data_IF_671936978687
#
_entry.id   IF_671936978687
#
_cell.length_a   1.000
_cell.length_b   1.000
_cell.length_c   1.000
_cell.angle_alpha   90.00
_cell.angle_beta   90.00
_cell.angle_gamma   90.00
#
_symmetry.space_group_name_H-M   'P 1'
#
loop_
_entity.id
_entity.type
_entity.pdbx_description
1 polymer ?
#
# COMPACT_ATOMS: atom_id res chain seq x y z
N UNK A 1 -19.46 14.56 -20.86
CA UNK A 1 -18.85 15.58 -20.53
C UNK A 1 -17.78 14.56 -20.02
N UNK A 2 -16.55 13.78 -20.90
CA UNK A 2 -15.06 13.65 -20.47
C UNK A 2 -14.77 13.80 -19.47
N UNK A 3 -14.56 12.94 -18.34
CA UNK A 3 -14.06 13.16 -17.52
C UNK A 3 -12.42 13.74 -17.31
N UNK A 4 -11.71 14.44 -16.65
CA UNK A 4 -10.73 15.08 -16.79
C UNK A 4 -9.57 13.67 -16.64
N UNK A 5 -8.35 13.79 -17.98
CA UNK A 5 -7.83 12.72 -18.11
C UNK A 5 -6.55 12.47 -16.84
N UNK A 6 -6.98 11.95 -15.91
CA UNK A 6 -6.19 11.74 -14.87
C UNK A 6 -4.80 10.89 -15.54
N UNK A 7 -3.85 11.77 -15.36
CA UNK A 7 -2.73 11.34 -15.68
C UNK A 7 -2.30 10.37 -14.84
N UNK A 8 -1.62 8.86 -15.84
CA UNK A 8 -0.77 7.75 -14.72
C UNK A 8 0.20 8.32 -14.07
N UNK A 9 0.99 8.32 -12.83
CA UNK A 9 2.22 8.65 -12.18
C UNK A 9 2.77 7.02 -12.38
N UNK A 10 1.92 6.21 -11.84
CA UNK A 10 2.87 4.48 -11.53
C UNK A 10 1.38 3.46 -12.36
N UNK A 11 2.10 2.81 -13.41
CA UNK A 11 1.69 2.15 -13.98
C UNK A 11 1.79 0.58 -14.04
N UNK A 12 1.32 -0.48 -13.61
CA UNK A 12 2.10 -1.83 -12.98
C UNK A 12 1.29 -2.37 -14.07
N UNK A 13 2.22 -3.53 -14.31
CA UNK A 13 1.28 -4.53 -15.91
C UNK A 13 2.11 -5.81 -15.37
N UNK A 14 0.64 -6.85 -14.79
CA UNK A 14 1.29 -8.20 -14.73
C UNK A 14 2.46 -8.68 -13.72
N UNK A 15 2.78 -7.69 -12.79
CA UNK A 15 3.63 -7.83 -11.73
C UNK A 15 4.08 -9.04 -11.03
N UNK A 16 4.64 -9.88 -10.78
CA UNK A 16 4.87 -10.96 -10.08
C UNK A 16 6.00 -10.75 -9.32
N UNK A 17 6.08 -11.40 -7.92
CA UNK A 17 7.58 -11.95 -6.69
C UNK A 17 7.01 -13.60 -6.35
N UNK A 18 7.96 -13.86 -6.49
CA UNK A 18 8.26 -15.41 -5.99
C UNK A 18 9.55 -15.43 -5.04
N UNK A 19 9.54 -16.34 -4.17
CA UNK A 19 10.36 -16.59 -2.61
C UNK A 19 10.59 -17.44 -3.25
N UNK A 20 11.89 -17.84 -3.31
CA UNK A 20 12.12 -19.23 -3.32
C UNK A 20 11.96 -19.85 -1.84
N UNK A 21 11.27 -20.67 -1.38
CA UNK A 21 11.54 -21.53 0.14
C UNK A 21 12.66 -22.95 0.10
N UNK A 22 13.85 -22.28 0.47
CA UNK A 22 14.97 -23.86 0.68
C UNK A 22 14.67 -24.62 1.82
N UNK A 23 15.23 -25.67 1.15
CA UNK A 23 14.80 -27.13 2.17
C UNK A 23 15.74 -28.28 2.09
N UNK A 24 15.96 -28.94 3.54
CA UNK A 24 16.97 -30.14 3.30
C UNK A 24 17.93 -29.77 3.49
N UNK A 25 19.32 -30.81 4.01
CA UNK A 25 20.44 -30.30 4.21
C UNK A 25 21.31 -29.64 3.30
N UNK A 26 21.24 -29.57 2.04
CA UNK A 26 21.46 -28.83 0.73
C UNK A 26 20.64 -27.66 0.25
N UNK A 27 19.97 -27.03 1.12
CA UNK A 27 19.08 -25.91 1.24
C UNK A 27 19.21 -25.88 -0.07
N UNK A 28 18.18 -27.14 -1.06
CA UNK A 28 17.84 -26.96 -2.42
C UNK A 28 16.54 -26.13 -2.31
N UNK A 29 15.90 -25.33 -3.40
CA UNK A 29 14.69 -24.94 -4.07
C UNK A 29 13.73 -25.89 -3.75
N UNK A 30 12.74 -26.54 -2.57
CA UNK A 30 11.33 -27.04 -2.54
C UNK A 30 10.32 -26.62 -2.91
N UNK A 31 9.87 -25.10 -3.17
CA UNK A 31 8.73 -24.71 -3.45
C UNK A 31 8.59 -23.46 -3.77
N UNK A 32 7.88 -22.51 -4.37
CA UNK A 32 8.29 -20.80 -4.31
C UNK A 32 6.85 -19.97 -3.11
N UNK A 33 7.03 -18.89 -2.56
CA UNK A 33 5.93 -18.69 -2.42
C UNK A 33 5.85 -17.36 -3.03
N UNK A 34 4.28 -17.55 -3.96
CA UNK A 34 4.21 -16.03 -4.98
C UNK A 34 3.27 -15.28 -3.64
N UNK A 35 4.35 -14.00 -3.45
CA UNK A 35 3.88 -13.00 -2.12
C UNK A 35 2.97 -11.92 -3.37
N UNK A 36 3.42 -11.61 -4.67
CA UNK A 36 2.64 -11.21 -5.63
C UNK A 36 2.29 -11.82 -6.98
N UNK A 37 1.16 -12.14 -7.50
CA UNK A 37 0.30 -12.63 -8.16
C UNK A 37 0.18 -12.07 -9.64
N UNK A 38 1.01 -11.25 -10.50
CA UNK A 38 0.20 -10.78 -12.01
C UNK A 38 -0.72 -9.70 -11.31
N UNK A 39 -0.15 -9.09 -10.84
CA UNK A 39 -0.44 -7.60 -9.88
C UNK A 39 -0.83 -6.81 -11.11
N UNK A 40 -1.72 -5.80 -11.86
CA UNK A 40 -2.31 -4.45 -12.62
C UNK A 40 -3.07 -4.04 -11.95
N UNK A 41 -2.08 -2.45 -11.54
CA UNK A 41 -2.27 -1.32 -10.97
C UNK A 41 -1.81 0.21 -11.45
N UNK A 42 -3.14 0.87 -11.43
CA UNK A 42 -2.96 2.35 -12.08
C UNK A 42 -2.95 2.87 -11.23
N UNK A 43 -1.95 3.92 -10.48
CA UNK A 43 -1.88 4.86 -9.94
C UNK A 43 -1.96 6.35 -10.21
N UNK A 44 -2.81 7.49 -10.06
CA UNK A 44 -2.59 8.55 -10.92
C UNK A 44 -2.12 9.39 -9.97
N UNK A 45 -1.52 10.52 -10.40
CA UNK A 45 -0.78 11.71 -9.87
C UNK A 45 -2.26 12.61 -9.00
N UNK A 46 -1.23 12.91 -8.00
CA UNK A 46 -1.96 13.25 -6.57
C UNK A 46 -2.98 12.82 -5.92
N UNK A 47 -3.52 11.18 -6.29
CA UNK A 47 -4.53 10.84 -5.46
C UNK A 47 -3.47 10.06 -4.68
N UNK A 48 -4.03 9.36 -3.24
CA UNK A 48 -4.29 8.39 -2.26
C UNK A 48 -5.05 7.08 -3.01
N UNK A 49 -4.00 6.25 -3.24
CA UNK A 49 -4.80 4.91 -3.66
C UNK A 49 -4.45 3.91 -1.90
N UNK A 50 -5.56 3.21 -1.47
CA UNK A 50 -5.73 2.37 -0.12
C UNK A 50 -5.50 1.01 -0.89
N UNK A 51 -4.30 0.25 -0.26
CA UNK A 51 -3.74 -0.65 -0.18
C UNK A 51 -4.45 -1.76 0.66
N UNK A 52 -5.84 -2.80 0.68
CA UNK A 52 -6.03 -3.25 2.06
C UNK A 52 -5.62 -4.86 1.69
N UNK A 53 -5.63 -5.45 2.88
CA UNK A 53 -6.09 -7.01 3.03
C UNK A 53 -5.35 -7.17 3.84
N UNK A 54 -5.82 -9.04 4.26
CA UNK A 54 -5.23 -9.53 5.35
C UNK A 54 -3.84 -9.31 5.75
N UNK A 55 -2.82 -9.57 7.01
CA UNK A 55 -2.00 -10.08 6.86
C UNK A 55 -0.76 -10.69 6.01
N UNK A 56 0.05 -11.00 5.75
CA UNK A 56 0.93 -11.65 4.88
C UNK A 56 -0.30 -11.88 2.99
N UNK A 57 -1.02 -10.98 3.09
CA UNK A 57 -1.34 -11.09 1.41
C UNK A 57 -0.46 -10.54 0.57
N UNK A 58 0.52 -9.78 1.24
CA UNK A 58 1.36 -9.73 -0.18
C UNK A 58 1.72 -8.14 -0.34
N UNK A 59 0.70 -7.42 0.94
CA UNK A 59 0.54 -5.28 0.04
C UNK A 59 2.00 -5.14 0.66
N UNK A 60 2.92 -5.05 1.30
CA UNK A 60 4.55 -4.83 1.95
C UNK A 60 5.47 -5.19 0.58
N UNK A 61 4.90 -6.21 0.13
CA UNK A 61 6.02 -6.94 -0.63
C UNK A 61 5.73 -6.39 -2.30
N UNK A 62 4.59 -5.55 -2.70
CA UNK A 62 4.04 -5.29 -3.71
C UNK A 62 4.61 -3.66 -3.74
N UNK A 63 4.46 -2.94 -1.61
CA UNK A 63 5.25 -1.69 -1.84
C UNK A 63 6.61 -1.68 -2.31
N UNK A 64 7.43 -2.50 -1.52
CA UNK A 64 8.78 -2.62 -1.80
C UNK A 64 9.42 -2.94 -3.08
N UNK A 65 8.56 -3.44 -4.20
CA UNK A 65 8.60 -3.51 -5.84
C UNK A 65 8.52 -2.32 -6.51
N UNK A 66 7.03 -1.26 -6.04
CA UNK A 66 6.88 -0.05 -6.09
C UNK A 66 8.35 0.75 -6.32
N UNK A 67 9.11 0.62 -5.04
CA UNK A 67 10.10 1.98 -4.83
C UNK A 67 11.28 0.68 -5.18
N UNK A 68 11.63 -0.03 -5.85
CA UNK A 68 12.38 -1.51 -6.36
C UNK A 68 13.43 -1.55 -5.36
N UNK A 69 13.12 -1.73 -4.16
CA UNK A 69 14.17 -2.48 -3.01
C UNK A 69 13.94 -3.90 -3.15
N UNK A 70 12.81 -4.65 -3.49
CA UNK A 70 12.82 -5.77 -4.32
C UNK A 70 12.75 -6.13 -5.54
N UNK A 71 13.43 -6.62 -6.63
CA UNK A 71 13.15 -7.01 -7.69
C UNK A 71 11.96 -7.86 -7.89
N UNK A 72 11.05 -7.82 -8.90
CA UNK A 72 10.09 -8.29 -9.84
C UNK A 72 10.49 -9.71 -10.21
N UNK A 73 9.43 -10.57 -10.53
CA UNK A 73 10.05 -11.70 -11.08
C UNK A 73 9.32 -11.50 -12.24
N UNK A 74 8.61 -11.10 -12.69
CA UNK A 74 8.44 -11.06 -13.90
C UNK A 74 7.06 -9.74 -14.09
N UNK A 75 6.42 -9.47 -15.08
CA UNK A 75 5.89 -7.63 -15.21
C UNK A 75 6.74 -6.52 -15.19
N UNK A 76 6.38 -5.23 -15.27
CA UNK A 76 6.49 -4.20 -15.77
C UNK A 76 6.11 -3.20 -14.62
N UNK A 77 7.01 -1.61 -14.14
CA UNK A 77 6.54 -0.85 -13.62
C UNK A 77 7.22 0.46 -14.36
N UNK A 78 6.35 1.31 -14.85
CA UNK A 78 6.38 2.07 -15.49
C UNK A 78 6.48 3.17 -14.31
N UNK A 79 6.76 4.37 -14.11
CA UNK A 79 6.86 5.68 -13.67
C UNK A 79 7.01 6.65 -14.11
N UNK A 80 5.82 7.47 -14.31
CA UNK A 80 6.06 8.69 -15.12
C UNK A 80 6.38 8.49 -16.59
N UNK A 81 6.04 6.98 -17.41
CA UNK A 81 6.32 7.07 -18.76
C UNK A 81 7.51 6.60 -18.97
N UNK A 82 8.33 6.42 -17.66
CA UNK A 82 9.41 5.68 -18.24
C UNK A 82 9.45 4.34 -17.37
N UNK A 83 10.17 3.54 -18.25
CA UNK A 83 10.17 1.44 -17.43
C UNK A 83 11.18 1.55 -16.43
N UNK A 84 11.09 1.79 -15.17
CA UNK A 84 11.71 1.19 -14.22
C UNK A 84 11.86 -0.13 -13.49
N UNK A 85 11.44 -0.92 -14.10
CA UNK A 85 11.59 -2.71 -13.85
C UNK A 85 12.90 -2.92 -13.53
N UNK A 86 13.81 -2.77 -14.94
CA UNK A 86 15.31 -3.31 -14.71
C UNK A 86 16.29 -1.71 -14.45
N UNK A 87 15.88 -0.85 -14.02
CA UNK A 87 16.44 0.25 -14.09
C UNK A 87 17.78 0.28 -13.65
N UNK A 88 18.94 0.68 -14.57
CA UNK A 88 20.11 0.39 -14.26
C UNK A 88 20.61 1.46 -12.75
N UNK A 89 22.11 1.05 -12.18
CA UNK A 89 22.31 2.20 -11.32
C UNK A 89 21.55 3.59 -10.94
N UNK A 90 22.27 4.28 -11.88
CA UNK A 90 22.18 5.82 -12.44
C UNK A 90 20.65 6.04 -12.51
N UNK A 91 19.86 5.41 -13.24
CA UNK A 91 18.52 5.63 -13.38
C UNK A 91 17.47 5.58 -12.17
N UNK A 92 17.95 4.50 -11.20
CA UNK A 92 17.64 3.87 -9.86
C UNK A 92 17.86 4.91 -9.16
N UNK A 93 19.06 5.15 -8.86
CA UNK A 93 18.97 6.64 -8.25
C UNK A 93 18.41 7.81 -8.26
N UNK A 94 18.06 8.41 -9.14
CA UNK A 94 16.75 9.14 -10.07
C UNK A 94 15.56 8.98 -9.80
N UNK A 95 15.71 7.69 -9.95
CA UNK A 95 14.20 7.38 -9.84
C UNK A 95 13.86 7.29 -7.88
N UNK A 96 14.82 6.66 -7.48
CA UNK A 96 14.52 6.98 -6.15
C UNK A 96 14.39 8.31 -5.39
N UNK A 97 14.99 9.19 -6.30
CA UNK A 97 15.03 10.88 -5.55
C UNK A 97 13.17 10.98 -5.39
N UNK A 98 12.30 10.83 -6.83
CA UNK A 98 11.20 10.91 -6.64
C UNK A 98 10.16 9.91 -6.50
N UNK A 99 11.05 8.71 -5.73
CA UNK A 99 10.09 7.75 -5.10
C UNK A 99 10.45 6.99 -3.65
N UNK A 100 9.80 7.66 -2.82
CA UNK A 100 9.99 7.20 -1.47
C UNK A 100 9.26 6.30 -0.57
N UNK A 101 9.38 5.51 0.63
CA UNK A 101 8.96 4.41 1.17
C UNK A 101 8.71 5.46 2.36
N UNK A 102 7.44 4.81 3.05
CA UNK A 102 7.31 5.09 5.14
C UNK A 102 6.98 4.01 5.14
N UNK A 103 8.18 3.10 6.34
CA UNK A 103 7.94 1.93 6.96
C UNK A 103 6.93 1.77 7.86
N UNK A 104 6.76 0.30 8.25
CA UNK A 104 6.17 -0.11 9.11
C UNK A 104 6.03 0.11 10.39
N UNK A 105 7.49 0.11 10.67
CA UNK A 105 8.21 0.50 12.01
C UNK A 105 9.07 1.52 12.14
N UNK A 106 8.30 2.69 12.69
CA UNK A 106 9.48 3.69 12.83
C UNK A 106 10.79 3.49 13.91
N UNK A 107 10.58 2.34 14.99
CA UNK A 107 11.52 2.32 15.83
C UNK A 107 12.49 1.53 14.75
N UNK A 108 12.83 0.62 14.11
CA UNK A 108 13.55 -0.04 13.47
C UNK A 108 14.00 1.22 12.48
N UNK A 109 13.33 1.95 11.33
CA UNK A 109 13.93 2.58 10.47
C UNK A 109 14.77 3.76 11.13
N UNK A 110 14.58 4.29 12.35
CA UNK A 110 15.63 5.51 12.75
C UNK A 110 16.69 4.59 13.50
N UNK A 111 18.37 5.48 13.22
CA UNK A 111 19.45 4.74 13.90
C UNK A 111 19.34 5.27 15.25
N UNK A 112 19.69 4.72 16.39
CA UNK A 112 19.30 5.14 17.70
C UNK A 112 20.39 5.45 18.28
N UNK A 113 21.51 5.39 17.28
CA UNK A 113 22.49 6.07 17.87
C UNK A 113 23.21 7.32 17.26
N UNK A 114 21.98 7.48 16.19
CA UNK A 114 22.06 8.91 15.80
C UNK A 114 21.04 10.30 15.60
N UNK A 115 21.27 11.09 15.64
CA UNK A 115 20.74 12.52 15.68
C UNK A 115 19.50 12.66 14.77
N UNK A 116 18.48 12.66 15.15
CA UNK A 116 16.82 12.77 13.97
C UNK A 116 17.41 13.37 12.75
N UNK A 117 18.07 14.83 13.26
CA UNK A 117 18.37 15.53 12.27
C UNK A 117 19.08 15.01 11.34
N UNK A 118 20.31 14.72 11.56
CA UNK A 118 21.23 13.32 10.45
C UNK A 118 20.52 12.42 9.80
N UNK A 119 19.64 11.96 10.39
CA UNK A 119 18.62 10.52 9.78
C UNK A 119 17.20 11.28 8.48
N UNK A 120 16.78 12.22 8.83
CA UNK A 120 16.53 13.24 7.94
C UNK A 120 17.04 13.85 7.14
N UNK A 121 18.40 14.32 7.26
CA UNK A 121 19.21 15.07 6.20
C UNK A 121 20.22 14.15 5.06
N UNK A 122 20.05 12.52 5.96
CA UNK A 122 20.29 11.52 4.80
C UNK A 122 20.13 11.28 3.24
N UNK A 123 18.82 11.08 2.85
CA UNK A 123 18.47 11.57 1.71
C UNK A 123 19.03 12.64 0.94
N UNK A 124 18.95 13.75 1.69
CA UNK A 124 19.73 14.53 0.72
C UNK A 124 21.48 14.85 0.56
N UNK A 125 22.12 14.21 1.58
CA UNK A 125 23.58 13.94 1.17
C UNK A 125 23.67 13.26 0.51
N UNK A 126 22.96 11.96 0.56
CA UNK A 126 23.38 10.61 -0.44
C UNK A 126 23.05 11.58 -1.91
N UNK A 127 22.25 12.04 -2.37
CA UNK A 127 22.32 12.63 -3.27
C UNK A 127 22.54 14.13 -3.52
N UNK A 128 23.38 14.71 -2.73
CA UNK A 128 24.16 16.03 -2.98
C UNK A 128 23.48 16.96 -3.44
N UNK A 129 22.23 16.69 -2.70
CA UNK A 129 21.47 18.10 -2.62
C UNK A 129 21.90 19.00 -1.52
N UNK A 130 22.04 20.51 -1.91
CA UNK A 130 22.35 21.55 -1.02
C UNK A 130 23.38 21.50 -0.07
N UNK A 131 24.03 23.07 0.51
CA UNK A 131 25.18 22.24 1.50
C UNK A 131 25.06 22.66 2.51
N UNK A 132 25.91 22.44 3.90
CA UNK A 132 25.55 22.80 5.47
C UNK A 132 24.59 23.15 5.88
N UNK A 133 24.26 24.50 5.34
CA UNK A 133 23.68 25.27 6.22
C UNK A 133 22.23 25.17 5.37
N UNK A 134 22.28 24.60 4.07
CA UNK A 134 20.63 24.65 3.30
C UNK A 134 20.05 23.04 3.87
N UNK A 135 20.90 22.41 4.27
CA UNK A 135 20.45 21.67 4.63
C UNK A 135 20.14 21.41 6.11
N UNK A 136 20.16 21.86 7.10
CA UNK A 136 20.47 22.11 7.99
C UNK A 136 18.97 23.08 8.00
N UNK A 137 18.67 24.12 7.13
CA UNK A 137 17.40 24.77 7.58
C UNK A 137 16.58 23.88 6.54
N UNK A 138 16.28 23.41 5.53
CA UNK A 138 15.60 22.00 5.36
C UNK A 138 14.90 21.06 5.94
N UNK A 139 16.12 20.71 6.76
CA UNK A 139 16.00 19.74 7.99
C UNK A 139 14.59 20.75 9.51
N UNK A 140 14.99 21.41 9.57
CA UNK A 140 14.35 22.55 10.51
C UNK A 140 12.82 22.44 9.97
N UNK A 141 12.58 23.37 8.65
CA UNK A 141 11.64 23.35 8.06
C UNK A 141 10.60 22.16 7.82
N UNK A 142 10.98 20.92 7.68
CA UNK A 142 10.49 19.92 7.44
C UNK A 142 10.26 19.30 8.59
N UNK A 143 10.92 19.03 9.99
CA UNK A 143 10.55 18.97 11.26
C UNK A 143 9.24 20.12 11.82
N UNK A 144 9.21 21.28 11.49
CA UNK A 144 8.18 22.22 11.63
C UNK A 144 6.41 21.84 11.14
N UNK A 145 6.87 21.15 9.33
CA UNK A 145 5.74 20.81 8.58
C UNK A 145 5.28 19.52 9.00
N UNK A 146 6.03 18.47 9.91
CA UNK A 146 5.64 17.66 10.66
C UNK A 146 4.93 18.02 11.85
N UNK A 147 5.33 19.20 12.17
CA UNK A 147 4.60 19.38 13.36
C UNK A 147 5.49 19.34 15.10
N UNK A 148 7.01 19.48 14.45
CA UNK A 148 8.07 19.18 15.51
C UNK A 148 8.53 20.38 15.79
N UNK A 149 9.25 21.17 16.49
CA UNK A 149 10.24 22.27 17.04
C UNK A 149 11.48 21.50 16.07
N UNK A 150 12.62 23.15 15.56
CA UNK A 150 13.81 22.49 14.51
C UNK A 150 14.54 22.43 15.86
N UNK A 151 14.65 22.80 17.17
CA UNK A 151 15.31 22.66 17.64
C UNK A 151 15.26 21.32 18.57
N UNK A 152 14.82 20.48 18.15
CA UNK A 152 14.68 18.65 18.21
C UNK A 152 15.25 17.95 17.21
N UNK A 153 16.00 18.39 16.42
CA UNK A 153 17.06 17.84 15.29
C UNK A 153 18.26 17.39 16.03
N UNK A 154 18.80 18.23 17.10
CA UNK A 154 19.59 17.19 17.82
C UNK A 154 19.63 15.98 18.96
N UNK A 155 18.25 16.23 18.76
CA UNK A 155 17.78 14.58 19.65
C UNK A 155 17.91 13.34 18.87
N UNK A 156 18.14 12.67 19.70
CA UNK A 156 17.83 11.07 19.57
C UNK A 156 16.93 10.20 19.78
N UNK A 157 16.40 9.56 18.78
CA UNK A 157 15.23 8.86 18.70
C UNK A 157 14.51 8.86 19.87
N UNK A 158 15.06 7.82 20.84
CA UNK A 158 14.68 7.91 22.16
C UNK A 158 13.86 8.42 23.06
N UNK A 159 14.43 9.88 22.74
CA UNK A 159 13.60 10.84 23.24
C UNK A 159 12.12 11.68 23.00
N UNK A 160 11.98 10.63 21.82
CA UNK A 160 10.64 10.89 21.62
C UNK A 160 9.45 9.90 21.55
N UNK A 161 8.32 10.25 21.83
CA UNK A 161 7.15 9.43 21.55
C UNK A 161 7.15 8.54 20.53
N UNK A 162 5.74 7.60 20.38
CA UNK A 162 5.95 6.65 19.05
C UNK A 162 5.65 7.37 17.97
N UNK A 163 4.45 8.33 18.27
CA UNK A 163 3.68 9.33 16.83
C UNK A 163 4.85 10.09 16.49
N UNK A 164 5.67 10.81 17.78
CA UNK A 164 6.91 11.62 17.17
C UNK A 164 7.82 11.20 16.07
N UNK A 165 8.16 9.90 16.38
CA UNK A 165 8.67 8.84 15.44
C UNK A 165 8.67 8.64 14.24
N UNK A 166 7.23 7.99 14.33
CA UNK A 166 6.46 8.23 12.88
C UNK A 166 6.77 9.35 12.31
N UNK A 167 6.09 10.53 12.81
CA UNK A 167 6.28 12.28 12.05
C UNK A 167 7.95 12.02 11.76
N UNK A 168 8.72 11.83 12.39
CA UNK A 168 10.00 11.87 11.97
C UNK A 168 10.58 10.87 11.09
N UNK A 169 9.80 9.47 10.83
CA UNK A 169 9.59 9.27 9.31
C UNK A 169 9.19 9.59 8.02
N UNK A 170 7.89 10.36 8.39
CA UNK A 170 7.87 10.64 7.26
C UNK A 170 8.33 12.21 7.05
N UNK A 171 9.31 12.75 7.86
CA UNK A 171 10.15 13.88 7.06
C UNK A 171 10.77 13.34 6.71
N UNK A 172 11.67 12.28 7.00
CA UNK A 172 12.91 11.61 5.88
C UNK A 172 12.67 11.10 4.97
N UNK A 173 11.21 10.78 4.68
CA UNK A 173 10.66 10.14 3.57
C UNK A 173 10.64 11.70 2.72
N UNK A 174 10.08 12.46 3.05
CA UNK A 174 9.25 13.76 2.25
C UNK A 174 10.23 14.39 2.13
N UNK A 175 11.93 14.84 2.66
CA UNK A 175 12.87 15.66 2.75
C UNK A 175 13.28 16.24 1.13
N UNK A 176 13.29 14.54 0.27
CA UNK A 176 13.56 14.73 -1.17
C UNK A 176 12.95 15.45 -2.04
N UNK A 177 11.47 15.96 -1.38
CA UNK A 177 10.07 16.49 -1.87
C UNK A 177 9.75 15.14 -2.81
N UNK A 178 9.27 14.15 -2.65
CA UNK A 178 8.88 12.80 -4.16
C UNK A 178 8.01 13.03 -4.25
N UNK A 179 7.75 12.44 -5.72
CA UNK A 179 5.87 12.98 -5.83
C UNK A 179 5.23 11.65 -5.69
N UNK A 180 5.78 10.53 -5.79
CA UNK A 180 5.00 9.49 -5.35
C UNK A 180 5.75 8.92 -3.58
N UNK A 181 5.00 8.51 -3.02
CA UNK A 181 5.25 8.09 -1.17
C UNK A 181 4.52 6.51 -1.55
N UNK A 182 5.25 5.82 -0.65
CA UNK A 182 4.19 4.76 -0.31
C UNK A 182 4.53 4.33 1.15
N UNK A 183 3.38 4.34 2.16
CA UNK A 183 3.08 4.21 3.28
C UNK A 183 2.56 3.46 3.82
N UNK A 184 3.81 2.28 4.24
CA UNK A 184 3.29 0.43 4.21
C UNK A 184 3.44 0.79 6.26
N UNK A 185 1.80 0.43 6.07
CA UNK A 185 1.26 0.58 7.44
C UNK A 185 1.91 1.20 8.39
N UNK A 186 1.52 2.50 7.93
CA UNK A 186 2.01 4.49 9.14
C UNK A 186 1.42 4.36 10.20
N UNK A 187 0.68 3.25 10.67
CA UNK A 187 0.25 3.76 11.89
C UNK A 187 -0.18 2.65 12.43
N UNK A 188 0.16 1.24 12.08
CA UNK A 188 -0.34 0.21 12.96
C UNK A 188 0.58 -0.26 14.19
N UNK A 189 1.32 0.70 14.26
CA UNK A 189 2.09 0.50 15.91
C UNK A 189 1.09 1.46 17.03
N UNK A 190 0.45 2.12 16.28
CA UNK A 190 0.38 3.39 17.03
C UNK A 190 -1.08 3.06 17.56
N UNK A 191 -1.42 3.61 19.35
CA UNK A 191 -2.59 4.02 19.89
C UNK A 191 -3.46 4.93 18.74
N UNK A 192 -5.19 4.65 19.07
CA UNK A 192 -5.98 4.96 18.17
C UNK A 192 -5.92 6.62 18.23
N UNK A 193 -5.65 7.69 19.28
CA UNK A 193 -5.23 8.81 19.28
C UNK A 193 -4.59 9.53 18.51
N UNK A 194 -3.31 8.92 18.44
CA UNK A 194 -2.17 9.31 17.47
C UNK A 194 -1.97 8.43 16.24
N UNK A 195 -3.17 7.91 15.98
CA UNK A 195 -3.40 7.15 14.51
C UNK A 195 -3.94 8.36 13.60
N UNK A 196 -4.75 8.76 14.38
CA UNK A 196 -6.02 9.80 13.75
C UNK A 196 -4.84 11.34 13.46
N UNK A 197 -4.01 11.76 14.40
CA UNK A 197 -3.21 12.52 14.18
C UNK A 197 -2.44 12.88 12.90
N UNK A 198 -1.60 11.41 12.79
CA UNK A 198 -0.96 10.96 11.82
C UNK A 198 -1.40 10.95 10.31
N UNK A 199 -2.78 10.24 10.43
CA UNK A 199 -3.54 10.22 9.29
C UNK A 199 -4.06 12.01 8.56
N UNK A 200 -4.39 12.71 9.38
CA UNK A 200 -4.45 13.64 9.34
C UNK A 200 -3.37 15.24 9.06
N UNK A 201 -2.21 14.27 9.59
CA UNK A 201 -0.57 15.23 9.28
C UNK A 201 -0.90 14.59 7.95
N UNK A 202 -0.49 13.11 7.13
CA UNK A 202 -0.40 12.71 5.85
C UNK A 202 -1.32 13.12 4.60
N UNK A 203 -2.66 13.65 5.22
CA UNK A 203 -3.66 14.49 4.17
C UNK A 203 -3.22 16.00 4.05
N UNK A 204 -3.23 16.31 5.05
CA UNK A 204 -2.50 17.91 5.13
C UNK A 204 -1.07 18.06 4.19
N UNK A 205 -0.37 17.13 4.33
CA UNK A 205 1.02 16.76 3.39
C UNK A 205 0.89 16.67 2.14
N UNK A 206 -0.04 15.67 1.58
CA UNK A 206 -0.95 14.80 0.27
C UNK A 206 -0.97 16.62 -0.61
N UNK A 207 -2.28 17.61 0.24
CA UNK A 207 -3.03 18.85 0.06
C UNK A 207 -1.77 19.72 -0.19
N UNK A 208 -0.74 19.64 1.24
CA UNK A 208 0.28 20.79 0.40
C UNK A 208 1.68 20.61 -0.36
N UNK A 209 1.90 19.18 -0.45
CA UNK A 209 3.25 18.71 -1.58
C UNK A 209 2.65 17.86 -3.02
N UNK A 210 1.21 17.99 -3.39
CA UNK A 210 0.70 17.61 -4.40
C UNK A 210 1.23 15.94 -4.59
N UNK A 211 1.04 15.23 -3.13
CA UNK A 211 1.73 14.17 -3.18
C UNK A 211 0.95 12.72 -3.62
N UNK A 212 1.22 12.07 -4.78
CA UNK A 212 0.40 10.88 -4.51
C UNK A 212 1.59 9.89 -3.72
N UNK A 213 0.16 8.89 -2.79
CA UNK A 213 0.39 7.94 -2.20
C UNK A 213 -0.02 6.67 -2.33
N UNK A 214 0.51 5.62 -1.87
CA UNK A 214 -0.29 4.52 -1.40
C UNK A 214 -0.39 4.13 -0.66
N UNK A 215 -0.89 4.47 -0.26
CA UNK A 215 -1.38 4.08 1.26
C UNK A 215 -2.02 2.41 1.78
N UNK A 216 -0.88 1.55 2.76
CA UNK A 216 -0.84 0.23 2.89
C UNK A 216 -1.60 0.01 4.33
N UNK A 217 -2.53 -0.72 4.64
CA UNK A 217 -2.88 -0.56 5.39
C UNK A 217 -3.81 -2.56 5.56
N UNK A 218 -4.18 -2.44 7.24
CA UNK A 218 -5.09 -4.11 7.00
C UNK A 218 -6.34 -3.60 7.47
N UNK A 219 -6.79 -2.12 8.01
CA UNK A 219 -7.77 -1.72 8.43
C UNK A 219 -8.17 -1.13 7.59
N UNK A 220 -9.57 -1.21 7.02
CA UNK A 220 -10.75 -0.79 6.06
C UNK A 220 -11.08 0.67 6.53
N UNK A 221 -11.37 0.32 7.75
CA UNK A 221 -11.99 1.93 8.64
C UNK A 221 -10.28 3.25 8.90
N UNK A 222 -9.44 2.86 8.47
CA UNK A 222 -8.37 3.98 8.39
C UNK A 222 -8.63 4.37 7.10
N UNK A 223 -8.46 3.34 5.83
CA UNK A 223 -8.16 3.90 4.91
C UNK A 223 -9.48 4.61 4.19
N UNK A 224 -10.33 4.47 4.70
CA UNK A 224 -11.79 4.93 4.41
C UNK A 224 -11.75 6.75 4.29
N UNK A 225 -10.44 6.87 5.77
CA UNK A 225 -10.80 8.58 5.85
C UNK A 225 -9.28 9.30 5.07
N UNK A 226 -8.98 8.34 4.24
CA UNK A 226 -7.66 9.09 3.44
C UNK A 226 -7.26 8.55 1.98
N UNK A 227 -7.91 7.67 1.60
CA UNK A 227 -8.14 7.36 0.02
C UNK A 227 -9.22 7.75 -0.84
N UNK A 228 -8.73 7.93 -2.53
CA UNK A 228 -9.53 7.90 -2.80
C UNK A 228 -9.99 7.32 -3.78
N UNK A 229 -9.28 6.25 -4.20
CA UNK A 229 -10.14 4.85 -4.32
C UNK A 229 -8.85 3.85 -3.47
N UNK A 230 -9.68 2.65 -3.21
CA UNK A 230 -9.46 1.59 -2.84
C UNK A 230 -8.93 0.55 -3.55
N UNK A 231 -7.89 -0.42 -3.31
CA UNK A 231 -7.46 -1.84 -4.39
C UNK A 231 -7.20 -3.15 -2.98
N UNK A 232 -8.44 -4.15 -3.40
CA UNK A 232 -8.44 -5.04 -2.14
C UNK A 232 -7.33 -5.93 -2.62
N UNK A 233 -6.43 -6.69 -1.40
CA UNK A 233 -5.76 -7.67 -2.38
C UNK A 233 -6.06 -9.21 -1.00
N UNK A 234 -5.83 -9.94 -1.92
CA UNK A 234 -6.04 -11.24 -1.33
C UNK A 234 -4.78 -12.61 -2.14
N UNK A 235 -3.71 -13.02 -1.25
CA UNK A 235 -3.15 -13.91 -1.30
C UNK A 235 -2.74 -13.59 -3.00
N UNK A 236 -1.93 -12.48 -3.05
CA UNK A 236 -0.84 -12.18 -3.98
C UNK A 236 -1.73 -11.44 -5.31
N UNK A 237 -2.87 -10.99 -4.97
CA UNK A 237 -3.78 -10.84 -6.34
C UNK A 237 -4.86 -9.42 -5.66
N UNK A 238 -4.91 -8.39 -6.45
CA UNK A 238 -5.92 -7.32 -6.74
C UNK A 238 -7.03 -7.80 -6.99
N UNK A 239 -7.97 -8.04 -5.71
CA UNK A 239 -9.28 -8.98 -5.86
C UNK A 239 -10.82 -8.04 -6.45
N UNK A 240 -10.73 -6.63 -5.75
CA UNK A 240 -11.43 -5.40 -6.16
C UNK A 240 -10.70 -4.36 -6.40
N UNK A 241 -11.03 -3.13 -7.10
CA UNK A 241 -10.53 -1.72 -7.23
C UNK A 241 -12.09 -0.91 -7.68
N UNK A 242 -12.50 -0.02 -6.95
CA UNK A 242 -13.01 1.16 -7.07
C UNK A 242 -12.91 2.51 -6.31
N UNK A 243 -13.33 3.15 -6.67
CA UNK A 243 -13.47 4.99 -5.66
C UNK A 243 -13.61 4.26 -4.22
N UNK A 244 -13.55 5.12 -3.51
CA UNK A 244 -14.03 4.83 -1.89
C UNK A 244 -15.12 4.79 -1.90
N UNK A 245 -16.07 5.69 -1.95
CA UNK A 245 -17.89 5.18 -2.17
C UNK A 245 -18.34 4.12 -2.05
N UNK A 246 -18.05 3.95 -3.31
CA UNK A 246 -18.12 2.89 -4.00
C UNK A 246 -17.91 1.57 -3.51
N UNK A 247 -16.82 1.55 -2.64
CA UNK A 247 -16.56 0.26 -2.37
C UNK A 247 -17.04 0.12 -1.09
N UNK A 248 -17.54 1.10 -0.02
CA UNK A 248 -17.97 0.56 1.33
C UNK A 248 -19.29 0.51 1.10
N UNK A 249 -20.32 1.30 -0.09
CA UNK A 249 -21.31 1.05 -0.31
C UNK A 249 -22.27 -0.11 -0.81
N UNK A 250 -21.43 -0.78 -1.54
CA UNK A 250 -21.67 -1.63 -2.94
C UNK A 250 -20.14 -2.49 -2.98
N UNK A 251 -19.50 -3.19 -1.92
CA UNK A 251 -18.86 -4.26 -2.38
C UNK A 251 -19.09 -4.54 -3.41
N UNK A 252 -17.96 -5.47 -4.02
CA UNK A 252 -18.52 -6.31 -5.31
C UNK A 252 -17.95 -7.61 -4.82
N UNK A 253 -16.80 -7.74 -4.28
CA UNK A 253 -16.05 -9.16 -4.25
C UNK A 253 -16.29 -9.14 -2.70
N UNK A 254 -16.76 -10.66 -2.26
CA UNK A 254 -17.44 -11.48 -0.97
C UNK A 254 -16.44 -10.99 0.22
N UNK A 255 -14.80 -10.93 -0.61
CA UNK A 255 -13.55 -11.25 0.48
C UNK A 255 -13.84 -9.64 0.80
N UNK A 256 -14.08 -8.29 0.04
CA UNK A 256 -14.11 -7.32 0.60
C UNK A 256 -15.65 -6.94 1.63
N UNK A 257 -16.69 -7.23 1.00
CA UNK A 257 -18.11 -7.19 2.23
C UNK A 257 -17.51 -8.04 3.42
N UNK A 258 -16.92 -9.18 3.29
CA UNK A 258 -16.59 -9.74 4.69
C UNK A 258 -15.64 -8.79 6.13
N UNK A 259 -14.41 -8.32 4.63
CA UNK A 259 -13.84 -7.23 5.75
C UNK A 259 -14.46 -5.78 6.42
N UNK A 260 -15.50 -5.54 5.17
CA UNK A 260 -16.41 -4.40 5.63
C UNK A 260 -17.00 -5.09 6.41
N UNK A 261 -17.80 -5.70 6.94
CA UNK A 261 -18.63 -6.56 7.83
C UNK A 261 -18.23 -6.68 9.13
N UNK A 262 -16.62 -6.80 9.51
CA UNK A 262 -15.84 -6.45 10.89
C UNK A 262 -16.10 -5.60 11.36
N UNK A 263 -16.16 -4.38 10.07
CA UNK A 263 -15.93 -2.95 11.53
C UNK A 263 -17.15 -2.52 11.66
N UNK A 264 -16.22 -2.14 13.35
CA UNK A 264 -17.50 -1.48 14.27
C UNK A 264 -18.41 -0.53 14.24
N UNK A 265 -19.53 -0.82 14.25
CA UNK A 265 -20.17 0.33 14.25
C UNK A 265 -20.63 1.17 15.34
N UNK A 266 -20.22 2.84 14.96
CA UNK A 266 -20.45 3.42 16.46
C UNK A 266 -21.78 3.26 17.47
N UNK A 267 -22.72 3.64 16.82
CA UNK A 267 -24.15 3.26 17.32
C UNK A 267 -24.26 1.99 17.97
N UNK A 268 -24.28 2.01 18.93
CA UNK A 268 -24.51 0.47 19.84
C UNK A 268 -25.27 -0.77 19.90
N UNK A 269 -26.53 0.40 19.20
CA UNK A 269 -28.30 0.17 18.85
C UNK A 269 -27.77 -0.70 17.44
N UNK A 270 -27.03 0.00 16.89
CA UNK A 270 -27.31 -0.78 15.07
C UNK A 270 -26.01 -1.96 14.97
N UNK A 271 -26.49 -2.81 15.35
CA UNK A 271 -25.24 -4.27 15.30
C UNK A 271 -25.66 -4.87 13.77
N UNK A 272 -24.52 -4.66 13.15
CA UNK A 272 -24.29 -5.36 11.60
C UNK A 272 -24.36 -6.85 11.74
N UNK A 273 -25.13 -7.18 11.17
CA UNK A 273 -24.36 -8.97 10.85
C UNK A 273 -22.68 -9.49 10.41
N UNK A 274 -22.24 -9.36 11.37
CA UNK A 274 -20.70 -10.23 10.73
C UNK A 274 -20.82 -11.26 10.03
N UNK A 275 -20.09 -11.09 8.81
CA UNK A 275 -20.03 -12.26 8.32
C UNK A 275 -18.34 -12.60 8.66
N UNK A 276 -18.88 -13.95 9.13
CA UNK A 276 -18.29 -15.05 9.82
C UNK A 276 -16.80 -15.84 8.64
N UNK A 277 -16.09 -15.41 7.85
CA UNK A 277 -15.51 -16.09 7.13
C UNK A 277 -14.59 -17.47 8.00
N UNK A 278 -15.38 -18.78 7.14
CA UNK A 278 -15.10 -19.76 7.79
C UNK A 278 -13.51 -20.37 7.18
N UNK A 279 -12.77 -21.23 8.29
CA UNK A 279 -11.34 -21.77 7.49
C UNK A 279 -10.72 -20.65 7.75
N UNK A 280 -8.98 -21.32 8.04
CA UNK A 280 -7.84 -20.76 7.92
C UNK A 280 -7.56 -19.86 6.53
N UNK A 281 -6.81 -18.63 6.68
CA UNK A 281 -6.16 -18.60 5.26
C UNK A 281 -5.17 -19.68 4.53
N UNK A 282 -5.66 -20.05 3.42
CA UNK A 282 -4.87 -21.19 2.37
C UNK A 282 -3.37 -20.47 2.55
N UNK A 283 -2.52 -21.38 2.51
CA UNK A 283 -0.93 -21.24 2.27
C UNK A 283 -0.89 -20.76 1.13
N UNK A 284 0.04 -19.20 0.95
CA UNK A 284 0.64 -19.02 -0.23
C UNK A 284 1.60 -19.63 -0.97
N UNK A 285 2.05 -20.78 -0.39
CA UNK A 285 3.09 -21.99 -0.58
C UNK A 285 2.37 -22.82 -2.10
N UNK A 286 0.90 -22.99 -1.64
CA UNK A 286 0.39 -24.07 -2.90
C UNK A 286 -1.48 -23.43 -2.19
N UNK A 287 -1.65 -22.16 -3.52
CA UNK A 287 -2.63 -21.01 -3.35
C UNK A 287 -3.71 -22.33 -4.20
N UNK A 288 -4.45 -22.11 -3.82
CA UNK A 288 -5.72 -22.74 -4.63
C UNK A 288 -5.93 -22.81 -5.43
N UNK A 289 -6.20 -23.40 -6.19
CA UNK A 289 -6.87 -23.55 -8.11
C UNK A 289 -7.71 -22.61 -7.59
N UNK A 290 -8.41 -22.39 -9.17
CA UNK A 290 -9.62 -21.58 -9.76
C UNK A 290 -9.36 -20.02 -9.10
N UNK A 291 -10.72 -19.81 -8.22
CA UNK A 291 -10.06 -18.39 -7.13
C UNK A 291 -9.52 -18.62 -6.13
N UNK A 292 -8.57 -18.13 -5.71
CA UNK A 292 -8.02 -18.20 -4.53
C UNK A 292 -8.74 -17.87 -3.04
N UNK A 293 -10.35 -17.12 -3.09
CA UNK A 293 -11.08 -17.09 -2.36
C UNK A 293 -12.19 -17.74 -2.00
N UNK A 294 -12.17 -19.27 -3.12
CA UNK A 294 -13.22 -20.12 -3.07
C UNK A 294 -13.31 -21.03 -2.27
N UNK A 295 -12.25 -21.25 -1.27
CA UNK A 295 -12.41 -22.19 -0.09
C UNK A 295 -12.97 -21.48 1.58
N UNK A 296 -13.19 -20.58 1.21
CA UNK A 296 -13.68 -19.40 2.10
C UNK A 296 -15.11 -18.62 1.45
N UNK A 297 -15.22 -18.97 0.71
CA UNK A 297 -16.36 -17.38 0.15
C UNK A 297 -17.46 -18.26 0.20
N UNK A 298 -18.48 -17.68 0.90
CA UNK A 298 -19.62 -18.18 1.45
C UNK A 298 -20.78 -18.54 -0.04
N UNK A 299 -20.53 -18.04 -1.08
CA UNK A 299 -21.05 -17.82 -2.45
C UNK A 299 -20.23 -18.91 -3.41
N UNK A 300 -19.44 -19.35 -2.86
CA UNK A 300 -19.08 -20.29 -3.82
C UNK A 300 -19.33 -21.28 -4.52
N UNK A 301 -19.49 -21.18 -6.24
CA UNK A 301 -19.65 -22.37 -6.74
C UNK A 301 -18.43 -23.37 -6.87
N UNK A 302 -19.21 -25.13 -6.73
CA UNK A 302 -18.29 -25.79 -7.40
C UNK A 302 -18.22 -25.92 -8.96
N UNK A 303 -17.00 -26.74 -9.44
CA UNK A 303 -17.18 -26.59 -10.91
C UNK A 303 -16.65 -25.01 -11.38
N UNK A 304 -17.03 -24.26 -11.17
CA UNK A 304 -16.60 -22.90 -11.59
C UNK A 304 -15.32 -22.14 -10.39
N UNK A 305 -15.82 -21.78 -9.41
CA UNK A 305 -14.78 -21.13 -8.67
C UNK A 305 -13.40 -21.84 -8.11
N UNK A 306 -13.79 -23.18 -8.47
CA UNK A 306 -12.06 -24.05 -7.65
C UNK A 306 -11.29 -24.32 -8.97
N UNK A 307 -11.95 -23.75 -10.23
CA UNK A 307 -11.37 -24.03 -11.59
C UNK A 307 -10.97 -23.07 -12.22
N UNK A 308 -11.41 -21.87 -12.37
CA UNK A 308 -10.74 -20.67 -12.95
C UNK A 308 -11.24 -19.65 -12.13
N UNK A 309 -9.98 -19.02 -12.48
CA UNK A 309 -9.08 -17.59 -11.88
C UNK A 309 -9.67 -16.56 -12.31
N UNK A 310 -10.70 -15.83 -11.75
CA UNK A 310 -10.95 -14.86 -12.23
C UNK A 310 -10.05 -13.80 -12.51
N UNK A 311 -10.19 -13.11 -13.45
CA UNK A 311 -9.25 -11.79 -13.61
C UNK A 311 -10.30 -10.50 -13.39
N UNK A 312 -9.54 -9.23 -13.34
CA UNK A 312 -10.49 -7.99 -12.89
C UNK A 312 -11.09 -7.79 -13.97
N UNK A 313 -12.28 -7.84 -13.80
CA UNK A 313 -13.44 -7.51 -14.88
C UNK A 313 -14.09 -6.15 -14.06
N UNK A 314 -14.76 -5.69 -15.01
CA UNK A 314 -15.76 -4.41 -14.79
C UNK A 314 -16.74 -5.09 -13.93
N UNK A 315 -17.44 -4.21 -12.56
CA UNK A 315 -18.88 -4.86 -12.13
C UNK A 315 -19.87 -4.16 -12.91
N UNK A 316 -21.05 -4.34 -13.18
CA UNK A 316 -22.00 -3.46 -13.65
C UNK A 316 -22.60 -2.77 -12.83
N UNK A 317 -22.15 -1.36 -13.03
CA UNK A 317 -22.50 -0.23 -12.04
C UNK A 317 -22.61 0.78 -12.81
N UNK A 318 -23.39 1.90 -13.07
CA UNK A 318 -23.95 3.17 -13.55
C UNK A 318 -22.75 4.28 -13.02
N UNK A 319 -22.15 3.63 -14.71
CA UNK A 319 -20.98 5.02 -14.97
C UNK A 319 -19.73 5.30 -13.78
N UNK A 320 -20.03 3.95 -13.07
CA UNK A 320 -18.48 3.94 -12.16
C UNK A 320 -17.85 3.25 -12.30
N UNK A 321 -16.50 3.59 -12.42
CA UNK A 321 -15.15 2.55 -12.42
C UNK A 321 -14.73 1.52 -11.46
N UNK A 322 -15.51 0.79 -11.60
CA UNK A 322 -15.41 -0.57 -10.49
C UNK A 322 -15.16 -2.02 -11.06
N UNK A 323 -14.29 -2.70 -10.30
CA UNK A 323 -13.75 -3.79 -10.97
C UNK A 323 -13.44 -5.14 -9.92
N UNK A 324 -13.56 -6.28 -10.10
CA UNK A 324 -13.69 -7.38 -9.57
C UNK A 324 -13.28 -8.56 -9.92
N UNK A 325 -12.25 -9.05 -8.97
CA UNK A 325 -11.74 -10.48 -10.09
C UNK A 325 -12.97 -11.90 -9.27
N UNK A 326 -14.43 -11.49 -9.59
CA UNK A 326 -15.17 -12.74 -9.17
C UNK A 326 -16.19 -13.11 -10.38
N UNK A 327 -16.33 -14.46 -10.50
CA UNK A 327 -16.83 -14.76 -11.91
C UNK A 327 -18.62 -14.95 -11.39
N UNK A 328 -18.75 -14.49 -10.31
CA UNK A 328 -20.40 -14.22 -9.99
C UNK A 328 -21.32 -12.93 -9.76
N UNK A 329 -20.39 -12.03 -9.69
CA UNK A 329 -20.40 -10.87 -9.63
C UNK A 329 -19.80 -9.38 -10.48
N UNK A 330 -18.66 -10.25 -11.79
CA UNK A 330 -18.36 -9.49 -12.47
C UNK A 330 -17.97 -9.67 -13.62
N UNK A 331 -17.45 -8.75 -14.65
CA UNK A 331 -18.23 -9.06 -16.40
C UNK A 331 -19.62 -9.35 -16.88
N UNK A 332 -19.75 -9.66 -17.96
CA UNK A 332 -20.94 -9.94 -19.03
C UNK A 332 -21.68 -10.46 -18.37
N UNK A 333 -20.98 -12.12 -18.27
CA UNK A 333 -21.44 -12.72 -17.42
C UNK A 333 -21.34 -13.31 -15.92
N UNK A 334 -21.71 -11.76 -15.25
CA UNK A 334 -22.14 -12.50 -13.78
C UNK A 334 -23.42 -13.29 -13.71
N UNK A 335 -23.26 -14.29 -13.39
CA UNK A 335 -24.48 -15.53 -13.16
C UNK A 335 -24.92 -15.50 -12.10
N UNK A 336 -26.47 -15.23 -12.24
CA UNK A 336 -27.07 -14.91 -10.89
C UNK A 336 -26.77 -16.18 -9.95
#
# INVERSE_FOLDING_TARGET
MTAPSVEALVNVSGLTKDFPVKGGILRRTVANVQAVAGVDLVIHRGETLGLVGESGCGKTTLGRMLVRLLEPTSGSIVFDGEDVTHANRNKLEAFRQNVQIIFQDPYGSLDPRSQVGNSIAEGLRIHGIGDKDEIRTRVGEMLELVGLKRSQADRYPHEFSGGQRQRIGIARALILKPRFVIADEPVSALDVSVQAQVLNLLRELQSELDLTLLFIAHNLAVVEHISDRVAVMYLGRIVEITDRDTLYENPAHPYTEALLSAIPVPDPRRRKERMVLQGEIPSPLNPPAGCRFHPRCPIAREGWCNVEDPELMDVPTDGVYHRAACLLRAGEYARP
#
